data_IF_401048617121
#
_entry.id   IF_401048617121
#
_cell.length_a   1.000
_cell.length_b   1.000
_cell.length_c   1.000
_cell.angle_alpha   90.00
_cell.angle_beta   90.00
_cell.angle_gamma   90.00
#
_symmetry.space_group_name_H-M   'P 1'
#
loop_
_entity.id
_entity.type
_entity.pdbx_description
1 polymer ?
#
# COMPACT_ATOMS: atom_id res chain seq x y z
N UNK A 1 -12.52 -6.51 16.65
CA UNK A 1 -12.29 -4.75 16.10
C UNK A 1 -11.15 -4.69 15.90
N UNK A 2 -10.83 -4.49 14.28
CA UNK A 2 -9.55 -5.13 13.96
C UNK A 2 -8.92 -3.57 14.28
N UNK A 3 -7.45 -3.15 14.80
CA UNK A 3 -6.82 -2.23 14.99
C UNK A 3 -6.21 -1.53 13.47
N UNK A 4 -6.19 -2.09 12.24
CA UNK A 4 -5.38 -2.26 11.35
C UNK A 4 -5.69 -1.30 10.36
N UNK A 5 -6.83 -0.53 10.70
CA UNK A 5 -6.98 0.70 9.88
C UNK A 5 -7.32 1.88 10.31
N UNK A 6 -6.67 2.36 11.15
CA UNK A 6 -6.91 3.71 11.44
C UNK A 6 -6.27 4.52 10.30
N UNK A 7 -6.36 5.67 10.48
CA UNK A 7 -6.06 6.94 9.70
C UNK A 7 -4.83 7.43 10.16
N UNK A 8 -3.85 7.44 9.91
CA UNK A 8 -2.68 8.70 10.58
C UNK A 8 -2.46 9.63 9.38
N UNK A 9 -2.18 10.31 10.03
CA UNK A 9 -1.57 11.84 8.94
C UNK A 9 -0.29 12.44 9.13
N UNK A 10 0.61 11.26 8.71
CA UNK A 10 1.90 11.61 8.18
C UNK A 10 2.07 12.81 7.87
N UNK A 11 3.22 14.13 7.79
CA UNK A 11 3.69 14.73 7.12
C UNK A 11 4.84 14.41 6.16
N UNK A 12 4.74 13.80 4.95
CA UNK A 12 5.65 12.80 4.26
C UNK A 12 6.99 13.71 3.80
N UNK A 13 6.97 14.93 4.03
CA UNK A 13 8.03 15.87 3.66
C UNK A 13 8.60 15.96 5.18
N UNK A 14 8.84 15.19 6.03
CA UNK A 14 9.09 15.27 7.34
C UNK A 14 10.40 13.77 6.88
N UNK A 15 10.35 12.86 6.49
CA UNK A 15 10.67 11.81 5.98
C UNK A 15 12.04 12.14 4.93
N UNK A 16 13.48 11.72 5.41
CA UNK A 16 14.36 11.47 4.31
C UNK A 16 13.72 10.34 3.44
N UNK A 17 13.96 10.36 2.03
CA UNK A 17 13.90 9.96 0.78
C UNK A 17 15.44 9.12 0.43
N UNK A 18 14.40 7.86 -0.28
CA UNK A 18 15.59 6.83 -0.71
C UNK A 18 15.68 7.44 -2.02
N UNK A 19 17.37 7.44 -1.90
CA UNK A 19 18.02 7.54 -3.35
C UNK A 19 17.50 6.80 -4.99
N UNK A 20 17.04 5.75 -4.94
CA UNK A 20 16.66 4.55 -5.86
C UNK A 20 15.11 5.23 -6.27
N UNK A 21 14.29 5.14 -5.62
CA UNK A 21 12.98 5.22 -5.29
C UNK A 21 12.05 6.11 -5.28
N UNK A 22 13.07 7.33 -4.66
CA UNK A 22 12.11 8.24 -3.88
C UNK A 22 11.30 8.44 -3.32
N UNK A 23 10.87 7.04 -2.46
CA UNK A 23 9.69 7.37 -1.43
C UNK A 23 10.82 7.70 0.09
N UNK A 24 9.44 7.56 1.06
CA UNK A 24 9.95 7.74 2.15
C UNK A 24 10.70 6.78 2.51
N UNK A 25 12.01 7.06 3.64
CA UNK A 25 12.69 6.44 4.43
C UNK A 25 12.14 6.26 5.63
N UNK A 26 12.12 5.43 6.19
CA UNK A 26 11.32 4.95 7.19
C UNK A 26 11.99 4.57 8.35
N UNK A 27 12.55 4.99 9.53
CA UNK A 27 13.50 4.88 10.58
C UNK A 27 12.31 4.93 12.23
N UNK A 28 12.69 3.73 12.86
CA UNK A 28 11.71 3.61 13.89
C UNK A 28 12.58 3.59 14.99
N UNK A 29 14.02 3.66 14.91
CA UNK A 29 14.37 4.19 15.86
C UNK A 29 16.03 4.23 15.64
N UNK A 30 16.87 5.20 16.42
CA UNK A 30 18.14 5.47 16.05
C UNK A 30 19.30 4.33 15.93
N UNK A 31 19.02 3.63 16.53
CA UNK A 31 19.99 2.16 16.33
C UNK A 31 19.97 1.00 15.45
N UNK A 32 18.36 1.59 14.48
CA UNK A 32 18.38 0.52 13.31
C UNK A 32 18.15 1.35 11.94
N UNK A 33 18.25 0.63 11.26
CA UNK A 33 18.76 1.57 9.37
C UNK A 33 17.36 1.99 9.35
N UNK A 34 17.20 2.60 8.62
CA UNK A 34 16.13 3.28 7.49
C UNK A 34 16.06 2.37 6.97
N UNK A 35 14.58 1.99 6.55
CA UNK A 35 13.92 1.04 5.75
C UNK A 35 13.47 1.43 4.46
N UNK A 36 13.29 1.19 3.61
CA UNK A 36 12.76 2.09 1.98
C UNK A 36 11.51 1.13 1.84
N UNK A 37 10.27 2.42 2.08
CA UNK A 37 9.54 1.81 1.97
C UNK A 37 8.55 0.86 0.75
N UNK A 38 8.70 1.01 -0.64
CA UNK A 38 8.91 0.29 -0.96
C UNK A 38 9.74 -0.93 -1.44
N UNK A 39 10.88 -1.03 -1.00
CA UNK A 39 11.29 -2.35 -0.81
C UNK A 39 10.48 -3.08 0.34
N UNK A 40 10.35 -2.79 1.59
CA UNK A 40 9.81 -3.56 2.63
C UNK A 40 8.38 -3.67 2.02
N UNK A 41 7.49 -2.86 1.07
CA UNK A 41 6.32 -3.69 0.10
C UNK A 41 6.44 -4.60 -0.55
N UNK A 42 7.62 -4.36 -1.38
CA UNK A 42 8.13 -5.63 -2.40
C UNK A 42 8.29 -6.83 -2.28
N UNK A 43 9.11 -6.93 -1.06
CA UNK A 43 9.37 -8.30 -0.34
C UNK A 43 8.19 -8.99 0.35
N UNK A 44 7.19 -7.97 0.71
CA UNK A 44 6.09 -8.72 1.43
C UNK A 44 4.88 -9.37 -0.05
N UNK A 45 4.82 -8.27 -0.58
CA UNK A 45 4.06 -8.72 -1.36
C UNK A 45 3.41 -9.17 -2.83
N UNK A 46 5.28 -9.06 -3.32
CA UNK A 46 5.40 -9.36 -4.84
C UNK A 46 5.27 -11.37 -4.87
N UNK A 47 4.93 -11.57 -5.66
CA UNK A 47 3.90 -12.67 -6.21
C UNK A 47 3.45 -13.24 -5.48
N UNK A 48 2.85 -12.67 -4.37
CA UNK A 48 0.92 -12.99 -3.58
C UNK A 48 0.46 -12.87 -4.10
N UNK A 49 -0.63 -13.44 -3.84
CA UNK A 49 -2.24 -13.61 -4.16
C UNK A 49 -3.04 -12.84 -3.52
N UNK A 50 -4.18 -12.42 -4.14
CA UNK A 50 -5.44 -11.72 -3.37
C UNK A 50 -5.83 -12.94 -2.54
N UNK A 51 -6.37 -12.83 -1.48
CA UNK A 51 -7.23 -14.11 -0.61
C UNK A 51 -8.25 -13.49 -0.63
N UNK A 52 -8.68 -12.04 -0.09
CA UNK A 52 -9.76 -11.74 0.14
C UNK A 52 -9.87 -10.41 0.14
N UNK A 53 -10.93 -9.14 0.40
CA UNK A 53 -11.13 -7.99 -0.17
C UNK A 53 -11.79 -7.35 1.28
N UNK A 54 -11.55 -6.33 1.95
CA UNK A 54 -12.14 -5.80 3.39
C UNK A 54 -12.71 -4.70 2.31
N UNK A 55 -14.04 -4.37 2.63
CA UNK A 55 -15.17 -3.87 1.66
C UNK A 55 -14.72 -2.14 2.61
N UNK A 56 -14.62 -1.21 1.74
CA UNK A 56 -14.96 0.54 3.02
C UNK A 56 -15.33 0.22 3.37
N UNK A 57 -15.45 0.85 4.87
CA UNK A 57 -16.13 1.44 6.02
C UNK A 57 -17.01 2.46 5.79
N UNK A 58 -18.12 2.71 6.39
CA UNK A 58 -18.76 3.15 6.53
C UNK A 58 -18.96 4.35 7.83
N UNK A 59 -17.96 3.47 8.73
CA UNK A 59 -18.13 4.37 10.33
C UNK A 59 -16.56 5.34 9.87
N UNK A 60 -16.99 6.66 9.89
CA UNK A 60 -15.60 7.94 9.54
C UNK A 60 -14.91 7.89 10.60
N UNK A 61 -14.74 7.09 11.97
CA UNK A 61 -13.47 6.55 12.25
C UNK A 61 -12.84 5.92 11.53
N UNK A 62 -12.89 5.03 10.86
CA UNK A 62 -12.22 3.89 10.49
C UNK A 62 -12.05 4.44 8.36
N UNK A 63 -10.72 3.67 8.41
CA UNK A 63 -10.34 3.98 6.39
C UNK A 63 -11.71 3.76 5.59
N UNK A 64 -11.96 4.66 4.59
CA UNK A 64 -13.02 4.58 4.16
C UNK A 64 -13.10 3.90 2.66
N UNK A 65 -11.48 3.57 2.39
CA UNK A 65 -11.49 2.58 1.04
C UNK A 65 -11.18 1.17 1.34
N UNK A 66 -11.79 0.46 0.07
CA UNK A 66 -10.85 -1.00 0.23
C UNK A 66 -9.53 -1.33 0.58
N UNK A 67 -9.64 -2.80 0.87
CA UNK A 67 -8.34 -3.20 1.14
C UNK A 67 -8.21 -4.34 0.45
N UNK A 68 -7.08 -4.88 -0.22
CA UNK A 68 -6.86 -5.92 -0.54
C UNK A 68 -6.14 -7.02 0.71
N UNK A 69 -6.80 -8.25 0.58
CA UNK A 69 -5.91 -9.49 1.56
C UNK A 69 -5.32 -10.12 0.89
N UNK A 70 -3.78 -10.25 1.10
CA UNK A 70 -2.54 -11.08 0.53
C UNK A 70 -2.79 -12.43 1.05
N UNK A 71 -2.23 -13.52 0.61
CA UNK A 71 -1.28 -14.55 0.90
C UNK A 71 -0.13 -13.94 1.94
N UNK A 72 -0.06 -14.96 3.17
CA UNK A 72 0.48 -14.95 4.23
C UNK A 72 0.34 -13.56 5.08
N UNK A 73 -0.88 -12.78 5.17
CA UNK A 73 -2.25 -11.72 5.84
C UNK A 73 -1.36 -10.52 5.53
N UNK A 74 -0.46 -9.94 4.85
CA UNK A 74 -0.32 -9.03 4.35
C UNK A 74 -1.71 -7.66 3.99
N UNK A 75 -2.07 -6.74 4.37
CA UNK A 75 -2.77 -5.99 3.95
C UNK A 75 -2.90 -4.78 2.71
N UNK A 76 -3.40 -4.26 1.51
CA UNK A 76 -3.08 -3.45 0.50
C UNK A 76 -4.15 -2.18 1.18
N UNK A 77 -3.80 -1.37 1.75
CA UNK A 77 -5.12 -0.21 2.19
C UNK A 77 -5.04 0.58 0.53
N UNK A 78 -6.05 0.16 -0.22
CA UNK A 78 -5.99 0.81 -1.89
C UNK A 78 -7.23 1.94 -1.67
N UNK A 79 -6.10 3.26 -1.71
CA UNK A 79 -7.25 4.61 -2.05
C UNK A 79 -7.86 4.86 -3.40
N UNK A 80 -7.08 4.00 -4.70
CA UNK A 80 -7.33 4.13 -5.67
C UNK A 80 -7.22 2.81 -6.73
N UNK A 81 -8.47 2.78 -7.61
CA UNK A 81 -7.43 1.63 -8.43
C UNK A 81 -8.33 2.06 -9.87
N UNK A 82 -7.32 1.53 -10.96
CA UNK A 82 -7.49 1.40 -12.46
C UNK A 82 -7.29 0.57 -13.11
N UNK A 83 -8.27 -0.29 -13.93
CA UNK A 83 -8.25 -0.91 -15.34
C UNK A 83 -6.91 -0.30 -16.52
N UNK A 84 -6.18 -1.05 -16.40
CA UNK A 84 -4.97 -0.53 -17.11
C UNK A 84 -5.61 -0.79 -18.93
N UNK A 85 -6.73 -1.77 -18.87
CA UNK A 85 -7.05 -1.68 -20.52
C UNK A 85 -8.00 -0.67 -20.86
N UNK A 86 -8.79 0.06 -19.94
CA UNK A 86 -9.95 0.84 -20.26
C UNK A 86 -9.57 1.97 -19.71
N UNK A 87 -8.28 2.30 -18.49
CA UNK A 87 -8.45 3.57 -18.56
C UNK A 87 -9.02 4.01 -17.56
N UNK A 88 -9.99 3.75 -17.08
CA UNK A 88 -11.07 3.45 -16.15
C UNK A 88 -10.87 3.59 -14.22
N UNK A 89 -11.48 4.00 -13.40
CA UNK A 89 -11.26 3.33 -12.01
C UNK A 89 -12.23 2.20 -11.95
N UNK A 90 -11.16 1.02 -11.47
CA UNK A 90 -11.58 -0.02 -11.12
C UNK A 90 -11.54 -0.54 -9.55
N UNK A 91 -12.76 -1.26 -9.45
CA UNK A 91 -13.73 -1.93 -8.10
C UNK A 91 -12.91 -2.94 -7.40
N UNK A 92 -12.16 -2.82 -6.76
CA UNK A 92 -11.79 -3.72 -5.58
C UNK A 92 -12.54 -4.57 -5.10
N UNK A 93 -12.83 -5.71 -5.46
CA UNK A 93 -13.75 -6.96 -4.56
C UNK A 93 -13.23 -7.80 -4.90
N UNK A 94 -14.14 -8.75 -3.94
CA UNK A 94 -14.27 -10.35 -4.05
C UNK A 94 -13.63 -11.39 -5.45
N UNK A 95 -13.94 -10.49 -6.87
CA UNK A 95 -13.66 -11.13 -8.00
C UNK A 95 -11.48 -11.26 -7.89
N UNK A 96 -10.80 -9.93 -7.82
CA UNK A 96 -9.81 -10.50 -7.75
C UNK A 96 -8.90 -11.69 -6.79
N UNK A 97 -9.99 -12.15 -6.12
CA UNK A 97 -9.19 -13.47 -5.59
C UNK A 97 -8.52 -14.26 -6.13
N UNK A 98 -7.49 -14.70 -5.92
CA UNK A 98 -6.21 -15.68 -7.02
C UNK A 98 -5.13 -14.54 -7.75
N UNK A 99 -5.61 -13.23 -8.34
CA UNK A 99 -5.14 -12.66 -8.70
C UNK A 99 -3.56 -12.41 -7.73
N UNK A 100 -2.49 -12.12 -8.73
CA UNK A 100 -0.75 -11.65 -8.22
C UNK A 100 -0.88 -10.30 -7.84
N UNK A 101 0.47 -10.09 -7.06
CA UNK A 101 0.86 -8.76 -7.39
C UNK A 101 1.96 -9.38 -8.23
N UNK A 102 1.87 -8.30 -9.48
CA UNK A 102 3.44 -8.61 -10.14
C UNK A 102 4.37 -7.67 -10.21
N UNK A 103 3.90 -6.29 -9.67
CA UNK A 103 5.23 -5.16 -9.41
C UNK A 103 4.67 -4.36 -8.43
N UNK A 104 5.54 -3.65 -7.81
CA UNK A 104 5.22 -2.22 -6.96
C UNK A 104 6.29 -0.69 -7.19
N UNK A 105 5.74 -0.21 -7.35
CA UNK A 105 6.32 1.07 -7.88
C UNK A 105 6.21 2.23 -6.75
N UNK A 106 6.83 3.37 -7.16
CA UNK A 106 6.46 4.60 -6.32
C UNK A 106 6.51 5.54 -7.25
N UNK A 107 4.87 5.88 -7.19
CA UNK A 107 4.55 7.26 -7.52
C UNK A 107 4.27 8.59 -7.50
N UNK A 108 4.66 9.74 -8.20
CA UNK A 108 4.48 11.14 -7.85
C UNK A 108 3.89 11.34 -8.90
N UNK A 109 2.69 12.25 -8.24
CA UNK A 109 1.75 12.93 -9.43
C UNK A 109 1.57 14.30 -8.87
N UNK A 110 1.64 15.25 -9.77
CA UNK A 110 1.18 16.17 -9.56
C UNK A 110 0.08 17.32 -10.77
N UNK A 111 -0.57 17.69 -9.85
CA UNK A 111 -2.29 17.84 -10.01
C UNK A 111 -2.57 19.19 -9.73
N UNK A 112 -4.07 19.60 -10.12
CA UNK A 112 -4.59 20.99 -9.61
C UNK A 112 -4.78 20.56 -7.61
N UNK A 113 -4.88 19.68 -7.42
CA UNK A 113 -5.25 19.43 -5.81
C UNK A 113 -3.41 19.63 -5.03
N UNK A 114 -1.65 19.28 -5.91
CA UNK A 114 -1.30 19.12 -5.77
C UNK A 114 -0.33 18.13 -5.65
N UNK A 115 0.41 18.25 -5.16
CA UNK A 115 1.61 17.10 -5.17
C UNK A 115 0.96 16.01 -4.53
N UNK A 116 0.54 14.49 -5.39
CA UNK A 116 0.08 13.10 -4.89
C UNK A 116 1.12 12.35 -4.65
N UNK A 117 1.17 11.56 -3.99
CA UNK A 117 2.37 10.16 -3.60
C UNK A 117 1.86 9.13 -3.51
N UNK A 118 2.05 7.92 -3.81
CA UNK A 118 1.57 6.80 -3.51
C UNK A 118 3.02 5.63 -3.91
N UNK A 119 2.77 4.53 -3.18
CA UNK A 119 3.12 3.15 -3.53
C UNK A 119 1.88 2.72 -4.53
N UNK A 120 2.11 2.06 -5.94
CA UNK A 120 1.35 1.39 -6.41
C UNK A 120 1.45 0.31 -6.76
N UNK A 121 0.90 -1.14 -7.05
CA UNK A 121 1.29 -2.37 -7.23
C UNK A 121 0.07 -2.48 -8.56
N UNK A 122 0.81 -3.77 -9.05
CA UNK A 122 -0.04 -4.54 -10.26
C UNK A 122 -0.27 -5.58 -10.21
N UNK A 123 -1.52 -5.81 -10.22
CA UNK A 123 -2.17 -7.02 -9.46
C UNK A 123 -2.83 -7.58 -10.95
N UNK A 124 -2.71 -9.23 -11.02
CA UNK A 124 -3.28 -9.33 -12.85
C UNK A 124 -3.37 -10.89 -12.16
N UNK A 125 -3.84 -11.46 -13.01
CA UNK A 125 -4.38 -13.26 -13.23
C UNK A 125 -3.85 -13.77 -14.55
N UNK A 126 -3.44 -13.11 -15.53
CA UNK A 126 -2.77 -14.08 -16.95
C UNK A 126 -3.98 -13.99 -17.83
N UNK A 127 -4.97 -13.41 -17.23
CA UNK A 127 -6.55 -13.69 -18.37
C UNK A 127 -6.64 -12.13 -18.44
N UNK A 128 -6.66 -11.11 -17.72
CA UNK A 128 -7.95 -9.92 -17.94
C UNK A 128 -6.56 -9.22 -17.47
N UNK A 129 -6.91 -7.80 -18.14
CA UNK A 129 -6.16 -6.60 -17.94
C UNK A 129 -6.24 -6.34 -16.59
N UNK A 130 -4.47 -6.44 -16.66
CA UNK A 130 -4.02 -5.57 -14.80
C UNK A 130 -4.93 -4.73 -14.34
N UNK A 131 -4.71 -4.91 -13.00
CA UNK A 131 -5.54 -3.28 -12.44
C UNK A 131 -3.94 -2.72 -11.63
N UNK A 132 -3.60 -1.48 -11.76
CA UNK A 132 -3.16 -0.48 -10.78
C UNK A 132 -3.89 0.22 -9.62
N UNK A 133 -3.26 -0.72 -8.53
CA UNK A 133 -3.93 -0.13 -7.69
C UNK A 133 -2.41 0.75 -7.01
N UNK A 134 -3.32 2.38 -6.57
CA UNK A 134 -2.62 2.61 -5.51
C UNK A 134 -2.61 2.81 -3.99
N UNK A 135 -1.91 2.95 -3.00
CA UNK A 135 -2.29 2.40 -2.04
C UNK A 135 -1.82 3.79 -1.00
N UNK A 136 -2.44 3.78 0.28
CA UNK A 136 -2.56 4.38 1.23
C UNK A 136 -1.01 4.38 1.77
N UNK A 137 -0.34 5.83 1.54
CA UNK A 137 1.20 5.42 2.11
C UNK A 137 1.44 6.22 4.14
N UNK A 138 -0.03 6.16 4.47
CA UNK A 138 0.03 6.68 5.69
C UNK A 138 0.23 5.49 6.69
N UNK A 139 -0.56 4.55 6.27
CA UNK A 139 -1.02 3.60 6.86
C UNK A 139 0.18 2.09 6.39
N UNK A 140 0.47 2.04 4.99
CA UNK A 140 1.99 1.75 4.85
C UNK A 140 3.03 2.12 5.73
N UNK A 141 3.16 3.57 6.22
CA UNK A 141 4.45 3.69 6.92
C UNK A 141 4.28 2.98 8.18
N UNK A 142 2.69 3.32 8.69
CA UNK A 142 2.24 2.59 10.22
C UNK A 142 2.77 1.70 10.20
N UNK A 143 2.16 0.34 9.42
CA UNK A 143 2.51 -0.64 9.47
C UNK A 143 4.01 -1.52 8.79
N UNK A 144 4.75 -0.76 8.22
CA UNK A 144 6.41 -0.54 8.38
C UNK A 144 6.61 -0.38 9.91
N UNK A 145 6.26 0.55 10.79
CA UNK A 145 6.76 0.64 11.80
C UNK A 145 6.43 0.09 12.91
N UNK A 146 4.96 -0.65 12.92
CA UNK A 146 5.02 -1.61 13.89
C UNK A 146 5.42 -2.78 13.77
N UNK A 147 5.73 -3.10 12.71
CA UNK A 147 6.78 -4.25 11.84
C UNK A 147 8.22 -4.17 12.44
N UNK A 148 8.88 -2.83 12.28
CA UNK A 148 9.83 -3.03 12.93
C UNK A 148 9.78 -2.79 14.25
N UNK A 149 9.35 -1.81 15.19
CA UNK A 149 8.81 -1.83 16.58
C UNK A 149 8.91 -3.47 17.18
N UNK A 150 8.03 -4.52 16.31
CA UNK A 150 8.22 -6.06 17.14
C UNK A 150 9.36 -6.60 17.08
N UNK A 151 10.16 -6.11 16.54
CA UNK A 151 11.36 -6.88 16.29
C UNK A 151 12.43 -6.00 17.53
N UNK A 152 12.17 -4.83 17.58
CA UNK A 152 12.89 -4.41 19.01
C UNK A 152 12.48 -4.73 20.31
N UNK A 153 10.95 -5.03 20.03
CA UNK A 153 10.07 -5.14 21.56
C UNK A 153 9.94 -6.64 21.42
N UNK A 154 10.28 -7.84 22.08
CA UNK A 154 10.08 -9.26 22.28
C UNK A 154 8.55 -9.27 23.16
#
# INVERSE_FOLDING_TARGET
MIMAFRKHDYDLDDFERCEEHGCPLVQVAENVEPECLVEWVAERVAGRRVVDVVPPSTDPADYPHPALVLEGGMILPVVKALDTGTGKAAEMNLSLTGWAVNEVAYVVSEGPGGRMEYVTVVIADGQHAPILAGLNLDILIYLLEDAQFRRIEP
#
